data_IF_998347830259
#
_entry.id   IF_998347830259
#
_cell.length_a   1.000
_cell.length_b   1.000
_cell.length_c   1.000
_cell.angle_alpha   90.00
_cell.angle_beta   90.00
_cell.angle_gamma   90.00
#
_symmetry.space_group_name_H-M   'P 1'
#
loop_
_entity.id
_entity.type
_entity.pdbx_description
1 polymer ?
#
# COMPACT_ATOMS: atom_id res chain seq x y z
N UNK A 1 -18.96 -13.82 -58.85
CA UNK A 1 -18.68 -15.39 -58.63
C UNK A 1 -17.83 -15.68 -56.98
N UNK A 2 -17.37 -14.42 -56.73
CA UNK A 2 -16.40 -14.88 -55.35
C UNK A 2 -17.47 -14.89 -53.94
N UNK A 3 -18.52 -13.88 -53.99
CA UNK A 3 -19.71 -14.07 -52.48
C UNK A 3 -20.23 -15.49 -52.90
N UNK A 4 -20.58 -16.25 -54.26
CA UNK A 4 -21.14 -17.79 -54.08
C UNK A 4 -20.30 -18.61 -53.62
N UNK A 5 -19.14 -18.81 -53.54
CA UNK A 5 -17.86 -19.44 -52.83
C UNK A 5 -17.96 -19.56 -51.79
N UNK A 6 -17.89 -18.66 -51.11
CA UNK A 6 -17.64 -17.95 -49.56
C UNK A 6 -19.06 -17.84 -48.77
N UNK A 7 -20.13 -17.75 -49.43
CA UNK A 7 -21.47 -17.88 -48.35
C UNK A 7 -21.35 -18.65 -47.23
N UNK A 8 -20.87 -20.01 -47.33
CA UNK A 8 -20.69 -20.69 -46.06
C UNK A 8 -19.48 -20.42 -44.69
N UNK A 9 -18.84 -19.66 -44.86
CA UNK A 9 -17.74 -18.70 -44.53
C UNK A 9 -18.26 -17.99 -44.02
N UNK A 10 -18.91 -16.85 -44.67
CA UNK A 10 -19.25 -15.63 -44.51
C UNK A 10 -20.49 -15.69 -42.97
N UNK A 11 -21.23 -16.83 -43.66
CA UNK A 11 -22.28 -17.28 -42.33
C UNK A 11 -21.83 -17.92 -41.28
N UNK A 12 -21.09 -18.29 -41.54
CA UNK A 12 -19.95 -19.15 -39.88
C UNK A 12 -19.77 -17.81 -39.42
N UNK A 13 -18.90 -16.89 -40.20
CA UNK A 13 -18.44 -15.85 -39.28
C UNK A 13 -19.43 -14.76 -38.99
N UNK A 14 -20.75 -14.80 -39.10
CA UNK A 14 -21.94 -13.83 -39.38
C UNK A 14 -22.32 -14.42 -37.52
N UNK A 15 -22.57 -15.71 -37.66
CA UNK A 15 -22.80 -16.68 -36.38
C UNK A 15 -21.82 -16.61 -35.36
N UNK A 16 -20.67 -16.94 -35.31
CA UNK A 16 -19.63 -16.39 -34.36
C UNK A 16 -19.52 -15.00 -34.05
N UNK A 17 -19.55 -13.85 -34.90
CA UNK A 17 -19.48 -12.51 -34.52
C UNK A 17 -20.69 -12.33 -33.64
N UNK A 18 -21.99 -12.79 -34.12
CA UNK A 18 -23.56 -13.12 -32.88
C UNK A 18 -23.85 -13.16 -31.81
N UNK A 19 -22.80 -14.73 -31.95
CA UNK A 19 -22.42 -15.93 -30.56
C UNK A 19 -21.36 -14.81 -29.33
N UNK A 20 -20.21 -14.27 -30.21
CA UNK A 20 -19.50 -13.40 -29.11
C UNK A 20 -20.14 -12.03 -28.86
N UNK A 21 -21.24 -11.26 -29.54
CA UNK A 21 -21.54 -10.68 -29.35
C UNK A 21 -23.09 -10.40 -28.48
N UNK A 22 -23.70 -11.81 -28.19
CA UNK A 22 -24.46 -11.92 -27.23
C UNK A 22 -24.12 -12.82 -25.84
N UNK A 23 -22.75 -13.14 -26.35
CA UNK A 23 -22.19 -13.38 -25.19
C UNK A 23 -21.61 -12.36 -24.40
N UNK A 24 -20.48 -11.41 -24.95
CA UNK A 24 -20.02 -10.22 -24.27
C UNK A 24 -21.04 -9.10 -23.75
N UNK A 25 -22.38 -9.33 -24.47
CA UNK A 25 -23.84 -7.94 -24.21
C UNK A 25 -24.36 -9.00 -22.53
N UNK A 26 -24.61 -9.95 -22.87
CA UNK A 26 -25.51 -10.49 -21.57
C UNK A 26 -23.96 -10.66 -20.72
N UNK A 27 -22.88 -11.39 -21.01
CA UNK A 27 -21.90 -10.74 -19.72
C UNK A 27 -21.84 -9.42 -19.04
N UNK A 28 -22.11 -8.48 -20.04
CA UNK A 28 -21.91 -6.87 -19.17
C UNK A 28 -23.19 -6.78 -18.75
N UNK A 29 -24.46 -6.67 -19.90
CA UNK A 29 -25.75 -6.10 -18.96
C UNK A 29 -26.28 -6.77 -17.74
N UNK A 30 -26.29 -8.58 -17.67
CA UNK A 30 -26.91 -9.57 -16.56
C UNK A 30 -26.08 -9.42 -15.14
N UNK A 31 -24.60 -9.21 -15.35
CA UNK A 31 -23.44 -9.45 -14.70
C UNK A 31 -23.73 -7.73 -13.91
N UNK A 32 -23.72 -6.86 -14.36
CA UNK A 32 -23.31 -5.42 -14.03
C UNK A 32 -24.89 -4.71 -13.23
N UNK A 33 -26.30 -5.60 -13.82
CA UNK A 33 -27.33 -5.34 -13.00
C UNK A 33 -27.53 -5.97 -11.69
N UNK A 34 -26.64 -6.86 -11.00
CA UNK A 34 -26.59 -7.89 -10.00
C UNK A 34 -26.05 -7.00 -8.58
N UNK A 35 -25.12 -6.29 -9.01
CA UNK A 35 -24.61 -5.31 -8.02
C UNK A 35 -24.89 -3.90 -7.55
N UNK A 36 -25.26 -3.55 -6.55
CA UNK A 36 -26.02 -2.27 -5.93
C UNK A 36 -25.00 -1.29 -6.25
N UNK A 37 -25.25 -0.08 -6.83
CA UNK A 37 -24.70 1.10 -6.84
C UNK A 37 -24.25 1.80 -5.88
N UNK A 38 -22.99 1.94 -5.48
CA UNK A 38 -22.34 2.48 -4.12
C UNK A 38 -21.83 3.93 -4.57
N UNK A 39 -22.09 5.06 -4.04
CA UNK A 39 -21.55 6.41 -4.03
C UNK A 39 -21.19 6.90 -3.12
N UNK A 40 -19.87 7.63 -3.01
CA UNK A 40 -19.76 8.71 -1.99
C UNK A 40 -20.87 9.98 -1.87
N UNK A 41 -21.55 10.33 -0.84
CA UNK A 41 -22.48 11.59 -0.94
C UNK A 41 -22.27 12.51 0.09
N UNK A 42 -22.37 13.89 -0.18
CA UNK A 42 -21.75 14.75 0.92
C UNK A 42 -22.97 14.99 1.80
N UNK A 43 -22.21 15.25 2.71
CA UNK A 43 -23.08 15.51 3.86
C UNK A 43 -22.40 16.94 4.25
N UNK A 44 -21.50 17.08 4.67
CA UNK A 44 -20.84 18.55 5.03
C UNK A 44 -20.03 18.79 4.05
N UNK A 45 -19.42 19.96 3.68
CA UNK A 45 -18.19 20.46 3.13
C UNK A 45 -18.35 20.66 1.84
N UNK A 46 -16.47 20.89 1.29
CA UNK A 46 -16.54 21.17 -0.35
C UNK A 46 -16.53 19.66 -1.21
N UNK A 47 -17.47 19.37 -2.06
CA UNK A 47 -17.58 18.03 -2.66
C UNK A 47 -15.88 18.48 -3.92
N UNK A 48 -15.91 19.37 -4.24
CA UNK A 48 -14.56 19.42 -4.88
C UNK A 48 -13.41 19.01 -4.43
N UNK A 49 -13.07 18.53 -2.99
CA UNK A 49 -12.38 17.92 -2.29
C UNK A 49 -12.25 16.15 -2.90
N UNK A 50 -13.25 15.58 -2.86
CA UNK A 50 -13.64 14.22 -3.09
C UNK A 50 -13.69 14.11 -4.77
N UNK A 51 -13.72 14.74 -5.81
CA UNK A 51 -13.47 14.59 -6.82
C UNK A 51 -12.64 13.94 -7.40
N UNK A 52 -11.40 13.49 -6.94
CA UNK A 52 -10.32 12.15 -7.18
C UNK A 52 -10.27 11.30 -5.91
N UNK A 53 -11.08 11.23 -5.62
CA UNK A 53 -11.00 10.28 -4.68
C UNK A 53 -11.86 9.04 -4.93
N UNK A 54 -11.28 7.99 -5.17
CA UNK A 54 -11.55 6.42 -5.25
C UNK A 54 -11.27 5.64 -3.86
N UNK A 55 -12.24 5.14 -3.91
CA UNK A 55 -12.34 3.72 -2.42
C UNK A 55 -12.46 2.36 -3.15
N UNK A 56 -11.50 1.56 -2.88
CA UNK A 56 -11.18 0.14 -3.00
C UNK A 56 -11.54 -0.69 -1.85
N UNK A 57 -12.62 -1.48 -2.12
CA UNK A 57 -13.16 -2.75 -1.33
C UNK A 57 -13.47 -3.83 -1.96
N UNK A 58 -14.27 -4.37 -1.29
CA UNK A 58 -14.80 -5.83 -1.92
C UNK A 58 -16.27 -6.03 -1.50
N UNK A 59 -17.40 -6.27 -2.18
CA UNK A 59 -18.77 -6.39 -2.13
C UNK A 59 -18.98 -7.65 -1.91
N UNK A 60 -19.75 -8.43 -0.38
CA UNK A 60 -20.28 -9.59 -0.54
C UNK A 60 -21.68 -9.25 -0.04
N UNK A 61 -22.24 -10.21 -0.68
CA UNK A 61 -23.86 -11.09 -0.93
C UNK A 61 -24.09 -12.59 -0.11
N UNK A 62 -24.53 -12.37 0.85
CA UNK A 62 -24.93 -13.50 1.66
C UNK A 62 -23.86 -14.72 1.26
N UNK A 63 -22.87 -14.27 1.87
CA UNK A 63 -21.62 -15.32 1.38
C UNK A 63 -20.80 -15.91 1.00
N UNK A 64 -21.66 -15.71 -0.17
CA UNK A 64 -21.56 -16.91 -1.76
C UNK A 64 -20.89 -16.27 -3.11
N UNK A 65 -21.09 -14.41 -2.60
CA UNK A 65 -20.94 -13.80 -4.40
C UNK A 65 -20.15 -12.77 -3.84
N UNK A 66 -18.58 -12.76 -4.05
CA UNK A 66 -18.14 -11.30 -4.01
C UNK A 66 -17.42 -10.83 -5.18
N UNK A 67 -17.28 -9.63 -5.52
CA UNK A 67 -16.86 -8.60 -6.28
C UNK A 67 -16.13 -7.68 -5.94
N UNK A 68 -14.79 -7.40 -5.85
CA UNK A 68 -14.08 -6.17 -5.80
C UNK A 68 -14.67 -5.19 -6.24
N UNK A 69 -14.51 -3.97 -5.65
CA UNK A 69 -15.31 -2.81 -6.20
C UNK A 69 -14.81 -1.31 -5.98
N UNK A 70 -14.72 -0.87 -7.22
CA UNK A 70 -14.05 0.76 -6.92
C UNK A 70 -15.34 1.94 -6.82
N UNK A 71 -15.64 2.53 -6.04
CA UNK A 71 -16.52 3.40 -5.57
C UNK A 71 -16.09 5.06 -5.61
N UNK A 72 -16.45 5.85 -6.37
CA UNK A 72 -16.45 7.31 -6.65
C UNK A 72 -17.79 8.36 -5.96
N UNK A 73 -17.41 9.89 -6.01
CA UNK A 73 -18.58 10.52 -6.00
C UNK A 73 -19.45 10.65 -7.30
N UNK A 74 -19.23 9.58 -8.34
CA UNK A 74 -19.92 9.49 -9.47
C UNK A 74 -20.79 8.23 -9.50
N UNK A 75 -20.32 7.20 -9.08
CA UNK A 75 -21.31 5.81 -8.40
C UNK A 75 -19.91 4.84 -8.63
N UNK A 76 -20.03 3.42 -8.74
CA UNK A 76 -19.58 2.01 -8.08
C UNK A 76 -19.04 1.74 -9.39
N UNK A 77 -17.91 0.69 -9.56
CA UNK A 77 -17.47 0.20 -10.51
C UNK A 77 -16.76 -1.16 -10.24
N UNK A 78 -17.45 -2.22 -10.48
CA UNK A 78 -16.86 -3.83 -10.36
C UNK A 78 -15.89 -4.35 -11.05
N UNK A 79 -15.02 -5.04 -10.29
CA UNK A 79 -14.21 -5.93 -11.41
C UNK A 79 -14.96 -7.41 -12.21
N UNK A 80 -16.29 -7.53 -11.48
CA UNK A 80 -17.03 -8.48 -12.49
C UNK A 80 -17.66 -7.43 -14.15
N UNK A 81 -17.63 -6.64 -13.81
CA UNK A 81 -18.19 -5.62 -14.66
C UNK A 81 -17.02 -5.13 -15.96
N UNK A 82 -15.68 -5.46 -15.52
CA UNK A 82 -14.48 -4.89 -16.59
C UNK A 82 -14.58 -6.60 -17.65
N UNK A 83 -14.39 -5.94 -19.23
CA UNK A 83 -14.37 -6.67 -20.03
C UNK A 83 -12.80 -8.01 -19.99
N UNK A 84 -13.21 -9.25 -20.48
CA UNK A 84 -12.40 -9.96 -20.72
C UNK A 84 -10.86 -9.44 -20.73
N UNK A 85 -10.80 -9.29 -21.91
CA UNK A 85 -9.23 -8.42 -21.80
C UNK A 85 -8.89 -7.24 -20.66
N UNK A 86 -9.65 -6.51 -20.05
CA UNK A 86 -9.20 -5.99 -18.99
C UNK A 86 -8.68 -6.56 -17.74
N UNK A 87 -9.57 -8.13 -17.38
CA UNK A 87 -9.55 -9.11 -16.61
C UNK A 87 -8.19 -10.12 -16.55
N UNK A 88 -7.18 -9.47 -17.63
CA UNK A 88 -6.07 -9.86 -18.01
C UNK A 88 -5.01 -9.22 -17.49
N UNK A 89 -5.43 -7.87 -17.66
CA UNK A 89 -4.54 -7.06 -16.52
C UNK A 89 -4.72 -7.50 -15.34
N UNK A 90 -3.77 -7.31 -14.64
CA UNK A 90 -3.60 -8.41 -12.85
C UNK A 90 -3.81 -6.72 -12.00
N UNK A 91 -3.98 -5.83 -12.79
CA UNK A 91 -4.12 -4.57 -11.74
C UNK A 91 -5.66 -3.82 -11.18
N UNK A 92 -6.44 -4.51 -10.10
CA UNK A 92 -7.89 -4.28 -10.05
C UNK A 92 -7.61 -3.94 -8.46
N UNK A 93 -7.54 -2.27 -7.87
CA UNK A 93 -7.88 -1.21 -8.70
C UNK A 93 -6.81 -0.71 -9.41
N UNK A 94 -7.27 0.00 -10.49
CA UNK A 94 -5.86 0.37 -11.35
C UNK A 94 -5.24 1.35 -10.33
N UNK A 95 -3.93 1.05 -10.63
CA UNK A 95 -2.65 1.61 -9.51
C UNK A 95 -2.18 2.72 -10.63
N UNK A 96 -1.01 3.05 -9.78
CA UNK A 96 -0.38 3.84 -10.97
C UNK A 96 0.87 3.36 -11.43
N UNK A 97 0.99 1.96 -11.69
CA UNK A 97 1.88 0.99 -12.45
C UNK A 97 0.63 0.44 -13.76
N UNK A 98 -0.44 0.82 -13.46
CA UNK A 98 -1.36 0.67 -14.29
C UNK A 98 -1.22 1.65 -15.88
N UNK A 99 -1.15 3.20 -15.39
CA UNK A 99 -0.83 4.19 -16.38
C UNK A 99 0.75 3.91 -17.01
N UNK A 100 1.37 3.28 -16.31
CA UNK A 100 2.74 3.28 -16.82
C UNK A 100 2.71 2.18 -17.60
N UNK A 101 1.58 0.99 -18.16
CA UNK A 101 1.56 0.54 -19.03
C UNK A 101 0.86 1.07 -20.17
N UNK A 102 -0.03 1.96 -20.42
CA UNK A 102 -0.52 2.45 -21.42
C UNK A 102 0.37 3.68 -22.12
N UNK A 103 1.15 3.81 -21.01
CA UNK A 103 2.25 5.16 -21.52
C UNK A 103 3.60 4.57 -22.09
N UNK A 104 4.14 3.61 -21.52
CA UNK A 104 5.55 3.08 -21.65
C UNK A 104 5.91 1.26 -22.09
N UNK A 105 4.30 1.04 -23.01
CA UNK A 105 4.28 -0.53 -23.26
C UNK A 105 5.65 -1.41 -23.30
N UNK A 106 6.47 -0.81 -24.08
CA UNK A 106 8.11 -1.57 -24.70
C UNK A 106 8.80 -2.09 -23.29
N UNK A 107 8.46 -0.68 -21.95
CA UNK A 107 9.67 -0.94 -21.21
C UNK A 107 8.40 -2.18 -19.67
N UNK A 108 7.61 -1.81 -19.82
CA UNK A 108 6.68 -2.21 -19.10
C UNK A 108 6.62 -4.14 -19.24
N UNK A 109 6.56 -4.51 -20.31
CA UNK A 109 6.45 -6.05 -20.65
C UNK A 109 7.03 -7.07 -19.83
N UNK A 110 6.40 -7.78 -19.49
CA UNK A 110 7.01 -9.09 -18.64
C UNK A 110 7.62 -8.48 -16.93
N UNK A 111 6.69 -6.81 -16.87
CA UNK A 111 7.35 -6.65 -15.66
C UNK A 111 5.98 -6.83 -14.12
N UNK A 112 6.05 -7.05 -13.29
CA UNK A 112 4.74 -7.52 -12.35
C UNK A 112 4.24 -5.84 -11.68
N UNK A 113 2.87 -6.02 -11.57
CA UNK A 113 2.45 -4.78 -11.27
C UNK A 113 2.36 -4.23 -9.81
N UNK A 114 3.27 -3.95 -8.86
CA UNK A 114 3.89 -4.30 -7.90
C UNK A 114 4.57 -2.24 -7.57
N UNK A 115 3.70 -1.25 -6.88
CA UNK A 115 4.39 -0.49 -7.19
C UNK A 115 5.89 -0.08 -6.79
N UNK A 116 5.82 -0.84 -5.28
CA UNK A 116 6.94 -0.57 -4.78
C UNK A 116 8.88 -1.18 -5.67
N UNK A 117 8.19 -1.93 -6.89
CA UNK A 117 9.38 -2.41 -7.15
C UNK A 117 9.44 -1.26 -8.64
N UNK A 118 8.84 0.30 -8.75
CA UNK A 118 8.78 1.11 -9.53
C UNK A 118 9.33 2.41 -8.93
N UNK A 119 10.11 3.39 -9.64
CA UNK A 119 10.34 4.46 -9.34
C UNK A 119 10.04 5.52 -10.61
N UNK A 120 9.52 6.79 -10.76
CA UNK A 120 9.25 7.84 -11.75
C UNK A 120 9.38 8.66 -11.29
N UNK A 121 10.54 9.33 -11.99
CA UNK A 121 10.19 11.11 -11.93
C UNK A 121 10.43 11.62 -13.44
N UNK A 122 10.75 12.66 -13.79
CA UNK A 122 10.74 13.49 -15.06
C UNK A 122 11.51 12.94 -16.21
N UNK A 123 12.78 12.47 -15.90
CA UNK A 123 13.87 11.81 -16.55
C UNK A 123 13.95 10.33 -16.50
N UNK A 124 13.36 9.57 -15.50
CA UNK A 124 13.94 8.17 -15.69
C UNK A 124 12.54 7.43 -15.10
N UNK A 125 12.86 6.08 -15.52
CA UNK A 125 11.81 5.27 -15.02
C UNK A 125 12.62 4.07 -14.41
N UNK A 126 12.61 3.78 -13.37
CA UNK A 126 12.95 2.50 -13.40
C UNK A 126 12.10 1.47 -12.35
N UNK A 127 12.92 0.19 -12.93
CA UNK A 127 11.85 -1.08 -12.59
C UNK A 127 13.17 -1.80 -11.56
N UNK A 128 12.50 -2.26 -10.65
CA UNK A 128 13.71 -3.22 -9.99
C UNK A 128 12.75 -4.64 -9.34
N UNK A 129 13.38 -6.13 -9.51
CA UNK A 129 12.37 -7.46 -9.40
C UNK A 129 13.61 -7.87 -8.60
N UNK A 130 13.45 -8.84 -7.37
CA UNK A 130 13.66 -9.46 -6.28
C UNK A 130 13.69 -10.42 -6.55
N UNK A 131 14.77 -11.10 -7.51
CA UNK A 131 14.98 -13.16 -8.24
C UNK A 131 15.97 -13.71 -7.09
N UNK A 132 15.38 -14.67 -6.96
CA UNK A 132 15.91 -16.13 -6.01
C UNK A 132 16.38 -17.12 -7.16
N UNK A 133 17.80 -17.42 -6.86
CA UNK A 133 17.79 -19.04 -7.69
C UNK A 133 17.04 -20.52 -6.76
N UNK A 134 16.70 -21.11 -7.14
CA UNK A 134 15.46 -22.21 -6.94
C UNK A 134 15.55 -22.79 -5.93
N UNK A 135 14.50 -23.32 -5.32
CA UNK A 135 13.96 -24.01 -3.87
C UNK A 135 15.06 -25.42 -4.22
N UNK A 136 15.95 -25.07 -3.38
CA UNK A 136 16.11 -26.94 -2.78
C UNK A 136 15.01 -27.35 -1.98
N UNK A 137 14.38 -28.50 -2.37
CA UNK A 137 13.52 -29.37 -2.17
C UNK A 137 13.16 -29.33 -0.36
N UNK A 138 13.96 -29.23 0.29
CA UNK A 138 14.34 -29.45 1.62
C UNK A 138 14.61 -28.34 2.83
N UNK A 139 14.26 -27.42 2.16
CA UNK A 139 14.33 -25.91 2.96
C UNK A 139 13.22 -24.86 2.39
N UNK A 140 12.51 -24.05 3.04
CA UNK A 140 11.94 -22.92 2.84
C UNK A 140 12.30 -21.46 2.67
N UNK A 141 14.24 -21.62 2.58
CA UNK A 141 14.84 -20.82 2.41
C UNK A 141 15.73 -20.62 0.93
N UNK A 142 15.81 -19.85 0.65
CA UNK A 142 16.48 -19.46 -1.03
C UNK A 142 18.10 -18.62 -0.59
N UNK A 143 18.83 -19.43 -1.36
CA UNK A 143 20.09 -19.41 -1.06
C UNK A 143 21.36 -18.20 -2.08
N UNK A 144 20.31 -17.75 -2.92
CA UNK A 144 20.90 -16.37 -3.63
C UNK A 144 19.94 -15.91 -4.32
N UNK A 145 19.86 -14.59 -3.55
CA UNK A 145 18.83 -13.37 -4.18
C UNK A 145 19.38 -12.86 -4.79
N UNK A 146 18.90 -11.61 -6.02
CA UNK A 146 19.88 -11.20 -7.00
C UNK A 146 18.57 -9.89 -7.30
N UNK A 147 18.62 -8.93 -7.32
CA UNK A 147 18.44 -7.85 -7.87
C UNK A 147 18.40 -7.75 -9.58
N UNK A 148 16.92 -7.75 -10.53
CA UNK A 148 16.63 -7.40 -11.78
C UNK A 148 16.73 -6.08 -11.73
N UNK A 149 17.03 -5.45 -12.44
CA UNK A 149 17.24 -3.64 -13.01
C UNK A 149 17.04 -3.35 -14.19
N UNK A 150 15.94 -2.54 -14.45
CA UNK A 150 15.91 -2.24 -15.45
C UNK A 150 15.24 -0.66 -15.10
N UNK A 151 16.30 -0.16 -16.57
CA UNK A 151 16.08 1.74 -16.18
C UNK A 151 16.20 2.49 -17.72
N UNK A 152 14.67 2.72 -17.68
CA UNK A 152 13.95 3.49 -18.91
C UNK A 152 14.54 5.36 -18.83
N UNK A 153 15.47 5.28 -20.18
CA UNK A 153 15.38 7.15 -20.00
C UNK A 153 14.02 7.44 -21.08
N UNK A 154 13.43 8.57 -20.05
CA UNK A 154 12.11 9.22 -21.02
C UNK A 154 12.13 9.75 -22.37
N UNK A 155 13.80 10.40 -22.57
CA UNK A 155 13.78 11.12 -23.18
C UNK A 155 14.69 10.44 -24.83
N UNK A 156 15.37 9.98 -24.68
CA UNK A 156 15.49 8.47 -25.48
C UNK A 156 14.33 7.26 -25.66
N UNK A 157 13.58 6.87 -24.85
CA UNK A 157 13.16 5.70 -24.55
C UNK A 157 14.04 4.66 -24.87
N UNK A 158 15.38 4.65 -24.40
CA UNK A 158 16.00 3.46 -24.62
C UNK A 158 15.96 3.10 -23.27
N UNK A 159 16.14 1.58 -22.75
CA UNK A 159 16.16 0.92 -21.85
C UNK A 159 17.92 0.38 -21.01
N UNK A 160 18.37 0.31 -20.09
CA UNK A 160 19.20 -0.57 -19.78
C UNK A 160 19.17 -1.82 -18.31
N UNK A 161 18.95 -2.62 -18.93
CA UNK A 161 18.60 -3.99 -18.45
C UNK A 161 19.95 -4.80 -17.73
N UNK A 162 19.83 -4.70 -16.62
CA UNK A 162 21.01 -5.56 -15.74
C UNK A 162 20.65 -6.74 -14.32
N UNK A 163 21.54 -7.38 -13.98
CA UNK A 163 21.45 -8.18 -12.67
C UNK A 163 22.25 -7.63 -11.70
N UNK A 164 22.08 -7.66 -11.03
CA UNK A 164 23.08 -7.28 -9.27
C UNK A 164 22.63 -8.50 -8.70
N UNK A 165 23.92 -8.80 -7.95
CA UNK A 165 23.94 -9.68 -6.87
C UNK A 165 24.42 -8.97 -5.39
N UNK A 166 23.01 -9.68 -4.66
CA UNK A 166 23.17 -8.99 -3.36
C UNK A 166 24.26 -9.51 -2.11
N UNK A 167 25.11 -8.87 -1.65
CA UNK A 167 26.45 -9.50 -0.72
C UNK A 167 25.56 -10.01 0.15
N UNK A 168 26.48 -11.13 0.80
CA UNK A 168 26.37 -11.04 2.33
C UNK A 168 25.53 -12.20 2.76
N UNK A 169 24.69 -12.58 1.96
CA UNK A 169 23.20 -13.58 2.37
C UNK A 169 23.29 -14.51 3.08
N UNK A 170 22.75 -14.92 3.85
CA UNK A 170 22.34 -16.08 4.77
C UNK A 170 21.67 -16.74 4.54
N UNK A 171 21.86 -18.19 4.66
CA UNK A 171 20.96 -19.14 4.29
C UNK A 171 19.53 -19.49 4.67
N UNK A 172 19.17 -18.81 5.57
CA UNK A 172 17.84 -18.60 6.49
C UNK A 172 16.97 -17.02 6.44
N UNK A 173 17.41 -16.49 5.54
CA UNK A 173 17.06 -15.10 5.31
C UNK A 173 15.80 -14.70 4.16
N UNK A 174 14.75 -14.39 4.76
CA UNK A 174 13.72 -13.93 3.51
C UNK A 174 14.00 -12.26 3.09
N UNK A 175 13.91 -12.23 2.25
CA UNK A 175 14.37 -10.58 1.65
C UNK A 175 12.69 -9.81 0.77
N UNK A 176 12.44 -8.87 1.06
CA UNK A 176 11.49 -8.09 0.73
C UNK A 176 11.95 -7.13 0.10
N UNK A 177 11.55 -6.61 -0.98
CA UNK A 177 11.67 -5.07 -1.78
C UNK A 177 10.69 -4.21 -0.83
N UNK A 178 11.08 -3.44 -0.55
CA UNK A 178 10.20 -2.29 0.14
C UNK A 178 10.21 -0.92 -0.42
N UNK A 179 10.91 -0.33 -1.68
CA UNK A 179 10.73 0.66 -2.00
C UNK A 179 12.41 0.94 -3.28
N UNK A 180 12.04 1.83 -4.26
CA UNK A 180 13.18 2.08 -4.94
C UNK A 180 13.14 3.47 -5.11
N UNK A 181 13.85 3.95 -5.21
CA UNK A 181 14.26 5.37 -5.26
C UNK A 181 15.14 5.29 -6.27
N UNK A 182 15.60 6.92 -6.39
CA UNK A 182 16.60 7.19 -7.35
C UNK A 182 17.15 8.57 -6.76
N UNK A 183 18.56 8.67 -6.33
CA UNK A 183 19.15 9.76 -6.01
C UNK A 183 20.13 10.15 -7.14
N UNK A 184 20.45 11.49 -7.49
CA UNK A 184 21.64 12.02 -7.94
C UNK A 184 22.30 10.88 -9.17
N UNK A 185 21.42 10.22 -9.94
CA UNK A 185 21.44 8.31 -10.76
C UNK A 185 21.77 7.40 -10.25
N UNK A 186 21.78 7.62 -9.40
CA UNK A 186 21.78 6.47 -8.39
C UNK A 186 20.74 6.00 -7.93
N UNK A 187 20.71 4.95 -8.14
CA UNK A 187 19.37 3.83 -7.74
C UNK A 187 19.68 3.46 -6.29
N UNK A 188 18.85 3.69 -5.39
CA UNK A 188 18.70 2.79 -4.11
C UNK A 188 17.83 2.60 -3.83
N UNK A 189 17.53 0.81 -3.57
CA UNK A 189 16.51 -0.09 -3.48
C UNK A 189 16.46 -0.20 -2.09
N UNK A 190 15.69 -0.16 -1.66
CA UNK A 190 15.21 -0.64 0.17
C UNK A 190 14.68 -1.58 0.21
N UNK A 191 15.51 -2.94 1.15
CA UNK A 191 15.20 -3.96 1.37
C UNK A 191 14.73 -4.10 2.84
N UNK A 192 13.66 -4.90 3.16
CA UNK A 192 13.11 -5.55 4.77
C UNK A 192 13.92 -7.37 4.68
N UNK A 193 14.91 -7.42 5.61
CA UNK A 193 15.61 -8.65 5.12
C UNK A 193 14.80 -9.67 6.93
N UNK A 194 14.56 -10.23 6.86
CA UNK A 194 13.84 -11.03 7.43
C UNK A 194 14.43 -12.43 7.63
N UNK A 195 14.85 -12.56 9.71
CA UNK A 195 15.80 -14.48 9.72
C UNK A 195 14.79 -14.57 10.68
N UNK A 196 14.50 -16.19 10.66
CA UNK A 196 14.26 -16.55 11.74
C UNK A 196 15.47 -17.71 12.54
N UNK A 197 15.66 -16.97 13.79
CA UNK A 197 16.58 -17.92 14.84
C UNK A 197 15.95 -19.06 15.53
N UNK A 198 16.84 -20.06 15.57
CA UNK A 198 16.40 -21.12 16.46
C UNK A 198 15.72 -20.42 17.67
N UNK A 199 14.79 -20.93 18.40
CA UNK A 199 14.41 -20.08 19.42
C UNK A 199 12.68 -19.19 19.03
N UNK A 200 12.30 -18.67 18.13
CA UNK A 200 11.31 -17.99 18.03
C UNK A 200 11.73 -16.37 17.74
N UNK A 201 12.53 -16.28 17.62
CA UNK A 201 12.99 -15.11 17.85
C UNK A 201 13.10 -14.65 15.96
N UNK A 202 12.50 -13.72 15.51
CA UNK A 202 12.42 -12.82 14.54
C UNK A 202 13.65 -11.85 14.70
N UNK A 203 14.76 -11.97 13.86
CA UNK A 203 15.42 -10.61 13.04
C UNK A 203 15.12 -9.86 12.30
N UNK A 204 14.93 -8.68 12.04
CA UNK A 204 14.89 -7.73 10.68
C UNK A 204 15.31 -6.47 10.72
N UNK A 205 16.29 -6.92 9.19
CA UNK A 205 16.96 -5.53 9.02
C UNK A 205 16.54 -4.73 8.15
N UNK A 206 16.69 -3.64 7.53
CA UNK A 206 16.30 -2.63 6.54
C UNK A 206 17.86 -2.08 6.27
N UNK A 207 17.93 -2.49 4.94
CA UNK A 207 18.97 -2.46 4.17
C UNK A 207 18.51 -0.83 2.80
N UNK A 208 19.50 -0.21 2.55
CA UNK A 208 19.50 0.17 1.27
C UNK A 208 20.97 -0.12 0.56
N UNK A 209 20.41 -0.55 -0.59
CA UNK A 209 21.41 -1.34 -1.87
C UNK A 209 21.72 0.06 -2.51
N UNK A 210 23.13 0.71 -2.78
CA UNK A 210 23.34 1.74 -3.80
C UNK A 210 24.01 1.18 -5.47
N UNK A 211 23.08 1.10 -6.08
CA UNK A 211 23.14 0.79 -7.44
C UNK A 211 23.38 1.72 -8.35
N UNK A 212 24.84 1.82 -9.01
CA UNK A 212 24.79 2.82 -10.57
C UNK A 212 24.77 2.02 -11.49
N UNK A 213 23.69 2.71 -12.35
CA UNK A 213 22.69 2.21 -13.35
C UNK A 213 24.21 2.17 -14.60
N UNK A 214 25.01 3.25 -14.74
CA UNK A 214 26.14 3.62 -15.60
C UNK A 214 26.82 1.92 -15.67
N UNK A 215 27.31 2.05 -14.69
CA UNK A 215 28.52 1.05 -14.22
C UNK A 215 27.88 -0.49 -14.60
N UNK A 216 26.52 -0.59 -13.97
CA UNK A 216 25.93 -1.90 -14.10
C UNK A 216 26.49 -2.47 -12.62
N UNK A 217 26.77 -1.91 -11.66
CA UNK A 217 27.14 -2.61 -9.99
C UNK A 217 26.42 -1.93 -8.95
N UNK A 218 26.38 -3.09 -7.89
CA UNK A 218 26.44 -2.56 -6.45
C UNK A 218 27.68 -1.74 -6.06
N UNK A 219 27.38 -0.46 -5.37
CA UNK A 219 28.44 0.83 -5.02
C UNK A 219 27.98 0.89 -3.27
N UNK A 220 27.11 0.31 -3.02
CA UNK A 220 26.74 0.64 -1.36
C UNK A 220 25.64 -0.17 -1.16
N UNK A 221 26.24 -0.06 0.19
CA UNK A 221 25.45 -1.24 1.46
C UNK A 221 25.09 -0.64 2.76
N UNK A 222 24.03 -0.11 2.94
CA UNK A 222 23.90 0.59 3.89
C UNK A 222 22.51 0.25 4.86
N UNK A 223 23.03 -0.51 6.24
CA UNK A 223 21.73 -0.74 6.99
C UNK A 223 21.34 0.17 7.89
N UNK A 224 20.13 0.85 7.36
CA UNK A 224 18.83 1.63 8.36
C UNK A 224 18.81 1.47 9.89
N UNK A 225 18.13 -0.25 9.75
CA UNK A 225 18.26 -0.38 11.33
C UNK A 225 17.86 -1.89 11.75
N UNK A 226 18.08 -2.36 12.69
CA UNK A 226 18.53 -3.42 13.00
C UNK A 226 18.04 -4.09 14.55
N UNK A 227 17.26 -5.23 14.79
CA UNK A 227 16.20 -5.75 15.71
C UNK A 227 17.55 -5.97 16.44
N UNK A 228 18.64 -5.42 17.11
CA UNK A 228 19.31 -6.04 18.09
C UNK A 228 19.20 -6.95 19.08
N UNK A 229 19.67 -7.91 19.83
CA UNK A 229 19.73 -8.79 20.70
C UNK A 229 19.80 -7.94 22.06
N UNK A 230 18.84 -7.58 23.41
CA UNK A 230 19.29 -7.48 24.55
C UNK A 230 18.43 -8.33 25.33
N UNK A 231 18.65 -9.70 25.51
CA UNK A 231 18.48 -10.76 26.18
C UNK A 231 18.98 -10.51 27.96
N UNK A 232 17.55 -9.69 28.39
CA UNK A 232 18.19 -9.60 29.96
C UNK A 232 17.25 -10.91 30.67
N UNK A 233 18.25 -11.86 31.44
CA UNK A 233 17.36 -12.90 32.49
C UNK A 233 15.68 -12.87 32.88
N UNK A 234 14.59 -13.28 32.16
CA UNK A 234 13.44 -13.38 32.60
C UNK A 234 12.36 -12.54 31.48
N UNK A 235 12.92 -11.76 30.47
CA UNK A 235 12.48 -10.44 29.95
C UNK A 235 12.84 -10.89 28.23
N UNK A 236 11.53 -11.63 27.05
CA UNK A 236 11.70 -11.72 25.79
C UNK A 236 11.73 -9.84 25.54
N UNK A 237 12.50 -9.20 25.07
CA UNK A 237 12.69 -8.02 24.08
C UNK A 237 12.55 -8.00 22.66
N UNK A 238 11.42 -8.06 21.69
CA UNK A 238 11.90 -7.70 20.21
C UNK A 238 11.72 -6.74 20.09
N UNK A 239 12.46 -6.10 19.56
CA UNK A 239 12.32 -5.20 18.13
C UNK A 239 11.56 -4.76 16.94
N UNK A 240 10.65 -4.14 16.57
CA UNK A 240 9.94 -4.21 15.08
C UNK A 240 10.35 -3.11 14.17
N UNK A 241 11.12 -2.76 13.14
CA UNK A 241 11.31 -1.66 11.99
C UNK A 241 10.20 -2.03 11.06
N UNK A 242 9.79 -1.11 10.50
CA UNK A 242 8.84 -0.77 9.54
C UNK A 242 9.06 1.14 8.75
N UNK A 243 8.65 0.78 7.30
CA UNK A 243 8.66 2.24 7.09
C UNK A 243 7.65 2.33 7.12
N UNK A 244 7.25 4.03 6.93
CA UNK A 244 5.59 4.09 7.03
C UNK A 244 5.44 5.10 5.74
N UNK A 245 6.55 5.23 4.94
CA UNK A 245 6.13 6.07 3.55
C UNK A 245 5.12 5.37 2.58
N UNK A 246 4.31 6.04 1.82
CA UNK A 246 3.88 5.62 1.19
C UNK A 246 4.03 4.54 0.19
N UNK A 247 4.06 3.06 0.47
CA UNK A 247 4.72 1.98 -0.59
C UNK A 247 4.01 2.08 -2.22
N UNK A 248 2.72 2.60 -2.30
CA UNK A 248 2.13 2.68 -3.28
C UNK A 248 2.29 3.62 -4.10
N UNK A 249 3.57 5.04 -3.84
CA UNK A 249 4.31 6.25 -4.36
C UNK A 249 5.02 5.56 -5.35
N UNK A 250 5.27 6.16 -6.24
CA UNK A 250 6.80 5.58 -7.00
C UNK A 250 6.91 7.09 -7.27
N UNK A 251 7.08 8.16 -6.75
CA UNK A 251 7.52 9.48 -7.10
C UNK A 251 8.72 9.80 -6.61
N UNK A 252 9.29 10.63 -6.40
CA UNK A 252 10.89 10.80 -6.08
C UNK A 252 11.00 11.15 -4.42
N UNK A 253 10.97 10.63 -3.48
CA UNK A 253 11.29 10.69 -2.11
C UNK A 253 12.53 10.47 -1.59
N UNK A 254 13.00 11.57 -0.80
CA UNK A 254 14.54 11.53 -0.54
C UNK A 254 14.51 11.11 0.87
N UNK A 255 13.40 11.17 1.57
CA UNK A 255 13.58 11.24 3.43
C UNK A 255 12.36 9.73 3.91
N UNK A 256 13.24 8.43 4.13
CA UNK A 256 12.21 7.44 4.66
C UNK A 256 11.54 7.63 5.96
N UNK A 257 10.29 7.68 6.78
CA UNK A 257 10.50 7.89 7.89
C UNK A 257 10.18 6.31 8.32
N UNK A 258 11.07 5.84 9.23
CA UNK A 258 11.33 4.63 9.99
C UNK A 258 11.19 4.61 11.67
N UNK A 259 9.67 3.68 11.63
CA UNK A 259 9.78 3.22 12.86
C UNK A 259 10.06 2.08 13.85
N UNK A 260 10.81 2.60 15.11
CA UNK A 260 11.50 1.52 15.40
C UNK A 260 10.57 1.39 16.63
N UNK A 261 10.27 -0.03 17.24
CA UNK A 261 8.95 -0.44 18.10
C UNK A 261 10.14 -1.35 19.04
N UNK A 262 10.30 -0.98 20.36
CA UNK A 262 10.26 -1.99 21.38
C UNK A 262 9.44 -2.64 22.01
N UNK A 263 9.31 -4.17 21.85
CA UNK A 263 8.18 -4.73 22.78
C UNK A 263 8.68 -5.83 23.71
N UNK A 264 7.73 -5.76 24.69
CA UNK A 264 8.16 -6.99 25.63
C UNK A 264 7.18 -8.13 25.64
N UNK A 265 7.06 -8.78 25.58
CA UNK A 265 6.39 -9.95 26.02
C UNK A 265 6.19 -10.69 27.23
N UNK A 266 5.10 -11.04 27.42
CA UNK A 266 4.53 -11.06 28.91
C UNK A 266 4.72 -12.54 28.87
N UNK A 267 5.16 -13.48 29.66
CA UNK A 267 4.59 -14.70 30.33
C UNK A 267 3.12 -15.00 30.75
N UNK A 268 2.31 -14.83 30.00
CA UNK A 268 0.99 -15.08 30.86
C UNK A 268 1.41 -16.28 31.71
N UNK A 269 0.84 -16.29 32.94
CA UNK A 269 1.03 -18.05 33.83
C UNK A 269 -0.18 -19.02 32.86
N UNK A 270 0.50 -19.93 32.38
CA UNK A 270 0.27 -20.85 31.73
C UNK A 270 -1.41 -21.72 32.57
N UNK A 271 -2.41 -21.00 32.48
CA UNK A 271 -3.75 -21.89 33.09
C UNK A 271 -3.90 -22.93 32.15
N UNK A 272 -3.62 -23.93 33.07
CA UNK A 272 -3.66 -25.42 31.97
C UNK A 272 -5.27 -25.78 31.11
N UNK A 273 -5.71 -24.76 31.07
CA UNK A 273 -7.34 -25.32 30.47
C UNK A 273 -7.33 -24.33 28.98
N UNK A 274 -6.59 -23.21 28.56
CA UNK A 274 -6.53 -22.31 27.48
C UNK A 274 -5.66 -22.99 26.43
N UNK A 275 -5.95 -23.37 25.15
CA UNK A 275 -4.89 -23.85 24.23
C UNK A 275 -3.81 -22.48 23.82
N UNK A 276 -3.05 -23.40 23.45
CA UNK A 276 -1.59 -22.44 23.46
C UNK A 276 -2.06 -21.59 21.77
N UNK A 277 -1.61 -20.43 22.47
CA UNK A 277 -1.71 -18.76 21.59
C UNK A 277 -1.45 -17.61 22.10
N UNK A 278 -1.90 -17.33 23.00
CA UNK A 278 -2.00 -15.73 23.77
C UNK A 278 -0.92 -15.60 24.18
N UNK A 279 0.18 -15.29 23.93
CA UNK A 279 1.26 -14.27 24.22
C UNK A 279 0.65 -13.15 23.34
N UNK A 280 0.58 -12.41 24.55
CA UNK A 280 0.52 -10.99 24.51
C UNK A 280 1.81 -9.99 24.13
N UNK A 281 2.02 -9.51 23.35
CA UNK A 281 3.11 -8.59 23.49
C UNK A 281 2.58 -7.34 23.68
N UNK A 282 3.65 -6.08 24.46
CA UNK A 282 3.20 -4.94 24.91
C UNK A 282 4.21 -3.67 24.13
N UNK A 283 4.25 -2.97 23.36
CA UNK A 283 4.62 -2.09 23.16
C UNK A 283 5.46 -1.17 24.12
N UNK A 284 6.59 -0.86 24.87
CA UNK A 284 7.26 -0.28 25.54
C UNK A 284 7.82 0.66 25.36
N UNK A 285 8.37 0.86 23.97
CA UNK A 285 8.58 2.01 23.11
C UNK A 285 8.54 2.27 22.00
N UNK A 286 8.31 3.52 21.52
CA UNK A 286 8.40 3.73 19.89
C UNK A 286 9.47 4.73 19.89
N UNK A 287 9.61 5.02 18.93
CA UNK A 287 10.75 5.41 18.35
C UNK A 287 10.78 6.04 16.68
N UNK A 288 10.93 7.26 16.47
CA UNK A 288 10.60 7.71 14.73
C UNK A 288 12.17 8.09 14.30
N UNK A 289 12.67 7.83 13.21
CA UNK A 289 14.06 8.68 12.81
C UNK A 289 13.08 8.92 10.83
N UNK A 290 13.91 10.01 10.77
CA UNK A 290 14.49 9.83 9.12
C UNK A 290 15.78 9.43 8.76
N UNK A 291 15.69 8.80 8.25
CA UNK A 291 16.65 8.43 6.92
C UNK A 291 16.89 9.12 5.38
N UNK A 292 17.38 9.53 5.40
CA UNK A 292 17.93 10.65 3.73
C UNK A 292 18.59 9.79 3.04
N UNK A 293 18.28 9.77 1.98
CA UNK A 293 18.54 8.79 0.96
C UNK A 293 19.85 9.24 -0.18
N UNK A 294 20.44 10.81 0.30
CA UNK A 294 21.05 11.03 -0.13
C UNK A 294 22.19 11.49 0.77
N UNK A 295 22.09 11.37 1.72
CA UNK A 295 22.95 11.87 2.95
C UNK A 295 23.58 10.36 3.40
N UNK A 296 22.82 9.32 3.45
CA UNK A 296 22.53 8.12 4.13
C UNK A 296 22.78 8.63 5.85
N UNK A 297 21.91 9.47 6.22
CA UNK A 297 22.20 9.84 7.68
C UNK A 297 20.60 9.68 8.08
N UNK A 298 20.52 9.21 9.43
CA UNK A 298 19.67 8.66 10.26
C UNK A 298 19.23 9.57 10.82
N UNK A 299 18.37 10.43 11.48
CA UNK A 299 18.10 10.89 12.38
C UNK A 299 16.67 10.55 13.19
N UNK A 300 16.95 11.05 14.08
CA UNK A 300 15.71 10.78 15.48
C UNK A 300 14.67 12.01 15.27
N UNK A 301 13.42 11.52 15.00
CA UNK A 301 12.57 12.77 15.71
C UNK A 301 12.70 12.86 17.05
N UNK A 302 12.74 13.96 17.34
CA UNK A 302 12.28 14.34 18.91
C UNK A 302 11.06 14.76 19.15
N UNK A 303 10.11 13.76 20.01
CA UNK A 303 8.83 13.78 20.85
C UNK A 303 9.04 14.25 21.61
N UNK A 304 7.80 14.80 23.00
CA UNK A 304 7.58 15.11 24.06
C UNK A 304 7.46 13.47 24.70
N UNK A 305 7.83 13.61 26.26
CA UNK A 305 7.40 12.49 26.97
C UNK A 305 5.94 12.14 26.72
N UNK A 306 4.70 13.25 27.23
CA UNK A 306 3.54 13.11 26.61
C UNK A 306 3.24 12.75 25.60
N UNK A 307 3.88 12.79 24.51
CA UNK A 307 3.53 12.44 22.86
C UNK A 307 4.10 11.17 22.83
N UNK A 308 4.99 10.58 23.39
CA UNK A 308 5.79 9.43 23.61
C UNK A 308 4.79 8.42 23.99
N UNK A 309 3.86 8.20 25.43
CA UNK A 309 3.49 7.77 25.87
C UNK A 309 2.08 7.90 24.68
N UNK A 310 1.45 8.71 24.18
CA UNK A 310 0.64 8.75 23.24
C UNK A 310 0.90 7.84 22.26
N UNK A 311 2.17 8.15 21.63
CA UNK A 311 2.42 7.06 20.41
C UNK A 311 2.27 5.27 20.91
N UNK A 312 3.00 5.36 21.90
CA UNK A 312 2.73 4.04 22.54
C UNK A 312 1.50 3.35 22.64
N UNK A 313 0.39 4.25 22.89
CA UNK A 313 -0.78 3.22 22.66
C UNK A 313 -1.66 3.51 21.48
N UNK A 314 -1.17 4.34 20.44
CA UNK A 314 -1.61 4.85 19.31
C UNK A 314 -1.52 3.77 18.25
N UNK A 315 -2.57 4.00 17.20
CA UNK A 315 -2.52 2.88 16.19
C UNK A 315 -1.88 4.03 15.14
N UNK A 316 -1.04 3.53 14.42
CA UNK A 316 -0.03 4.80 13.53
C UNK A 316 -0.36 4.34 11.96
N UNK A 317 -0.41 4.68 10.98
CA UNK A 317 -0.86 4.47 9.39
C UNK A 317 0.23 4.63 8.97
N UNK A 318 0.44 3.63 8.11
CA UNK A 318 1.52 3.52 6.77
C UNK A 318 1.26 4.33 5.60
N UNK A 319 1.11 5.50 5.96
CA UNK A 319 0.99 7.07 5.11
C UNK A 319 1.80 7.96 5.49
N UNK A 320 2.77 8.88 4.87
CA UNK A 320 3.73 9.33 5.42
C UNK A 320 3.73 10.98 4.40
N UNK A 321 3.46 12.12 4.51
CA UNK A 321 3.33 12.80 3.65
C UNK A 321 4.64 13.71 3.97
N UNK A 322 5.59 13.89 2.86
CA UNK A 322 6.72 15.14 3.17
C UNK A 322 6.15 16.33 1.91
N UNK A 323 6.11 17.35 2.71
CA UNK A 323 5.83 18.73 2.02
C UNK A 323 6.59 19.84 2.09
N UNK A 324 7.34 20.77 1.75
CA UNK A 324 8.18 21.51 2.08
C UNK A 324 9.72 20.89 2.64
N UNK A 325 9.54 21.24 4.03
CA UNK A 325 10.71 20.90 5.06
C UNK A 325 9.91 20.33 6.03
N UNK A 326 8.54 19.96 6.35
CA UNK A 326 7.85 19.13 6.73
C UNK A 326 7.81 17.66 6.96
N UNK A 327 7.88 16.61 7.56
CA UNK A 327 7.08 15.35 7.65
C UNK A 327 5.88 15.22 8.32
N UNK A 328 4.99 14.70 7.93
CA UNK A 328 3.49 14.32 8.40
C UNK A 328 3.27 13.13 8.69
N UNK A 329 2.66 12.79 9.34
CA UNK A 329 2.00 11.14 9.88
C UNK A 329 0.43 11.22 10.83
N UNK A 330 0.23 10.51 10.52
CA UNK A 330 -1.48 9.80 11.27
C UNK A 330 -1.37 8.96 12.22
N UNK A 331 -1.82 8.70 13.64
CA UNK A 331 -1.95 8.33 14.44
C UNK A 331 -3.71 8.15 14.27
N UNK A 332 -4.43 7.02 15.09
CA UNK A 332 -5.46 7.06 15.54
C UNK A 332 -5.46 6.89 17.47
N UNK A 333 -5.88 7.64 17.93
CA UNK A 333 -5.61 7.20 19.83
C UNK A 333 -7.32 7.67 20.07
N UNK A 334 -8.06 6.85 20.91
CA UNK A 334 -9.23 6.92 21.70
C UNK A 334 -10.65 7.66 20.69
N UNK A 335 -10.47 7.26 19.35
CA UNK A 335 -11.29 7.48 18.53
C UNK A 335 -11.05 9.16 17.42
N UNK A 336 -9.70 9.18 17.80
CA UNK A 336 -9.38 10.77 17.39
C UNK A 336 -8.15 10.62 16.27
N UNK A 337 -8.34 11.34 15.68
CA UNK A 337 -7.07 11.14 14.66
C UNK A 337 -6.58 12.39 14.83
N UNK A 338 -5.29 11.74 14.96
CA UNK A 338 -4.31 12.93 14.73
C UNK A 338 -2.91 13.13 13.71
N UNK A 339 -2.74 14.12 13.37
CA UNK A 339 -1.85 14.21 12.35
C UNK A 339 -0.80 15.29 12.82
N UNK A 340 0.56 14.52 13.01
CA UNK A 340 1.80 15.28 13.67
C UNK A 340 2.65 15.66 12.79
N UNK A 341 3.40 17.06 12.52
CA UNK A 341 4.22 17.64 11.34
C UNK A 341 5.48 17.98 12.45
N UNK A 342 6.47 17.17 11.98
CA UNK A 342 8.10 17.15 12.32
C UNK A 342 8.75 18.45 11.17
N UNK A 343 9.43 19.20 11.55
CA UNK A 343 10.37 20.13 11.42
C UNK A 343 11.58 19.41 10.65
N UNK A 344 11.95 19.06 9.61
CA UNK A 344 13.15 18.17 9.14
C UNK A 344 14.65 19.01 9.33
N UNK A 345 14.48 20.00 9.48
CA UNK A 345 16.02 21.09 9.81
C UNK A 345 16.17 20.73 11.32
N UNK A 346 14.87 20.72 12.51
CA UNK A 346 15.62 20.77 13.72
C UNK A 346 15.10 19.31 13.87
N UNK A 347 14.27 18.34 13.92
CA UNK A 347 13.72 17.20 13.84
C UNK A 347 12.98 17.19 15.04
N UNK A 348 11.91 18.35 15.15
CA UNK A 348 11.05 18.52 16.33
C UNK A 348 9.84 18.27 15.67
N UNK A 349 8.68 18.10 16.75
CA UNK A 349 7.59 18.48 16.51
C UNK A 349 7.02 19.97 16.32
N UNK A 350 6.60 20.58 15.47
CA UNK A 350 6.10 21.35 14.95
C UNK A 350 4.60 22.29 14.53
N UNK A 351 3.68 20.91 14.18
CA UNK A 351 2.48 21.10 14.73
C UNK A 351 1.42 19.31 14.76
N UNK A 352 0.55 20.08 15.78
CA UNK A 352 -0.61 18.53 15.94
C UNK A 352 -1.51 19.31 15.97
N UNK A 353 -2.54 18.40 14.83
CA UNK A 353 -3.77 18.74 15.05
C UNK A 353 -4.69 17.24 14.79
N UNK A 354 -6.06 17.32 15.38
CA UNK A 354 -6.78 16.37 15.94
C UNK A 354 -8.00 16.53 15.43
N UNK A 355 -8.40 15.44 14.82
CA UNK A 355 -10.21 15.35 14.52
C UNK A 355 -10.09 14.40 15.07
N UNK A 356 -11.87 14.22 15.77
CA UNK A 356 -12.72 13.96 16.43
C UNK A 356 -13.77 12.72 15.48
N UNK A 357 -13.07 12.28 14.98
CA UNK A 357 -13.48 11.28 13.38
C UNK A 357 -14.37 10.15 14.02
N UNK A 358 -14.29 9.82 14.81
CA UNK A 358 -15.57 8.88 15.59
C UNK A 358 -17.31 9.59 15.93
N UNK A 359 -16.96 11.27 16.48
CA UNK A 359 -17.99 11.58 16.42
C UNK A 359 -18.85 12.14 15.25
N UNK A 360 -17.76 12.32 14.38
CA UNK A 360 -18.14 12.30 12.97
C UNK A 360 -19.01 10.89 12.21
N UNK A 361 -18.70 10.02 13.27
CA UNK A 361 -19.34 8.64 12.52
C UNK A 361 -18.19 7.73 11.47
N UNK A 362 -17.18 8.26 11.70
CA UNK A 362 -15.85 7.11 11.34
C UNK A 362 -15.30 6.37 12.39
N UNK A 363 -16.45 4.79 12.30
CA UNK A 363 -15.77 4.27 12.76
C UNK A 363 -15.17 2.90 12.39
N UNK A 364 -14.52 2.19 13.11
CA UNK A 364 -13.22 1.54 12.60
C UNK A 364 -12.84 1.48 11.16
N UNK A 365 -11.47 2.69 11.51
CA UNK A 365 -11.10 3.21 10.15
C UNK A 365 -10.10 1.82 9.94
N UNK A 366 -10.63 2.06 8.18
CA UNK A 366 -9.49 1.08 7.31
C UNK A 366 -8.14 1.86 6.93
N UNK A 367 -8.23 2.88 6.67
CA UNK A 367 -7.68 3.52 6.01
C UNK A 367 -7.10 5.42 5.95
N UNK A 368 -6.11 5.37 6.31
CA UNK A 368 -5.82 6.93 6.09
C UNK A 368 -4.69 7.45 5.57
N UNK A 369 -5.12 8.31 4.41
CA UNK A 369 -4.14 8.96 3.41
C UNK A 369 -3.93 10.44 3.61
N UNK A 370 -2.24 10.91 3.54
CA UNK A 370 -2.11 12.00 3.83
C UNK A 370 -1.66 12.39 2.45
N UNK A 371 -2.67 13.53 1.74
CA UNK A 371 -1.75 14.13 0.68
C UNK A 371 -2.23 15.26 0.14
N UNK A 372 -1.51 16.01 -0.47
CA UNK A 372 -1.57 17.44 -0.85
C UNK A 372 -2.44 18.38 0.12
N UNK A 373 -1.46 18.52 0.91
CA UNK A 373 -2.03 19.49 2.53
C UNK A 373 -3.21 18.48 3.55
N UNK A 374 -3.54 17.65 3.20
CA UNK A 374 -4.85 16.95 3.28
C UNK A 374 -4.33 15.55 4.05
N UNK A 375 -5.54 15.18 5.35
CA UNK A 375 -5.77 13.83 5.71
C UNK A 375 -6.93 13.56 5.56
N UNK A 376 -7.18 11.86 4.92
CA UNK A 376 -8.51 11.62 4.45
C UNK A 376 -8.42 9.87 5.39
N UNK A 377 -9.88 10.09 5.65
CA UNK A 377 -10.09 8.62 6.65
C UNK A 377 -11.23 8.12 6.16
N UNK A 378 -10.95 6.51 6.35
CA UNK A 378 -12.08 5.98 5.72
C UNK A 378 -12.72 4.81 6.90
N UNK A 379 -14.31 4.99 7.07
CA UNK A 379 -14.32 3.52 7.70
C UNK A 379 -14.43 2.37 6.84
N UNK A 380 -14.30 1.25 7.86
CA UNK A 380 -13.89 0.18 7.02
C UNK A 380 -15.00 -0.60 6.49
N UNK A 381 -16.22 -0.65 7.00
CA UNK A 381 -17.37 -1.68 6.18
C UNK A 381 -18.78 -0.99 6.33
N UNK A 382 -19.55 -0.98 5.21
CA UNK A 382 -20.74 -1.18 5.56
C UNK A 382 -21.82 -2.11 5.08
N UNK A 383 -23.08 -1.78 6.16
CA UNK A 383 -23.80 -2.90 5.75
C UNK A 383 -25.41 -2.55 5.69
N UNK A 384 -26.24 -3.36 6.66
CA UNK A 384 -27.43 -2.95 6.34
C UNK A 384 -27.59 -2.14 8.11
N UNK A 385 -26.83 -2.21 8.73
CA UNK A 385 -26.76 -1.70 10.11
C UNK A 385 -26.10 -0.36 10.17
N UNK A 386 -24.99 -0.58 9.71
CA UNK A 386 -23.67 0.02 9.64
C UNK A 386 -23.71 1.61 8.66
N UNK A 387 -23.34 2.36 8.74
CA UNK A 387 -22.73 3.09 8.08
C UNK A 387 -21.25 3.74 7.42
N UNK A 388 -20.82 3.79 6.69
CA UNK A 388 -19.29 3.89 6.20
C UNK A 388 -19.21 5.18 5.97
N UNK A 389 -18.30 6.16 6.34
CA UNK A 389 -18.27 7.80 6.20
C UNK A 389 -16.81 7.80 5.79
N UNK A 390 -16.85 8.77 5.26
CA UNK A 390 -15.21 9.34 4.43
C UNK A 390 -15.05 10.79 5.20
N UNK A 391 -14.13 11.14 5.35
CA UNK A 391 -13.66 12.44 5.93
C UNK A 391 -12.20 12.69 5.27
N UNK A 392 -12.31 14.21 5.28
CA UNK A 392 -11.21 14.95 4.94
C UNK A 392 -10.96 16.13 5.76
N UNK A 393 -9.97 16.48 6.07
CA UNK A 393 -8.98 17.67 6.98
C UNK A 393 -8.34 18.13 6.41
N UNK A 394 -7.98 19.68 6.86
CA UNK A 394 -6.82 20.29 6.83
C UNK A 394 -5.66 20.25 7.74
N UNK A 395 -4.75 19.48 7.11
CA UNK A 395 -3.49 19.06 8.36
C UNK A 395 -3.06 19.89 9.08
N UNK A 396 -2.61 21.67 8.29
CA UNK A 396 -2.08 22.53 8.77
C UNK A 396 -3.25 23.38 9.77
N UNK A 397 -4.29 24.03 9.46
CA UNK A 397 -5.31 24.47 10.20
C UNK A 397 -6.04 23.47 11.42
N UNK A 398 -6.11 22.44 10.91
CA UNK A 398 -7.61 21.65 11.59
C UNK A 398 -8.77 22.18 11.38
N UNK A 399 -8.87 22.26 10.29
CA UNK A 399 -10.46 22.74 9.76
C UNK A 399 -10.82 21.24 9.35
N UNK A 400 -12.02 20.89 9.50
CA UNK A 400 -13.05 19.84 8.54
C UNK A 400 -13.20 20.19 7.10
N UNK A 401 -12.38 19.92 6.14
CA UNK A 401 -13.06 20.04 4.61
C UNK A 401 -14.34 19.40 3.98
N UNK A 402 -14.23 18.35 4.39
CA UNK A 402 -15.46 17.28 3.95
C UNK A 402 -15.86 16.16 4.75
N UNK A 403 -17.27 15.98 4.50
CA UNK A 403 -17.70 14.59 5.30
C UNK A 403 -18.78 14.06 4.26
N UNK A 404 -18.23 12.79 3.90
CA UNK A 404 -19.23 12.12 3.16
C UNK A 404 -20.20 10.65 3.52
N UNK A 405 -21.15 10.17 3.16
CA UNK A 405 -21.43 8.82 3.84
C UNK A 405 -21.36 7.82 2.29
N UNK A 406 -20.89 6.66 2.43
CA UNK A 406 -21.55 5.61 1.60
C UNK A 406 -22.60 5.24 1.29
N UNK A 407 -23.26 5.80 0.15
CA UNK A 407 -24.80 5.03 0.25
C UNK A 407 -24.84 4.01 -0.99
N UNK A 408 -25.63 2.73 -0.42
CA UNK A 408 -26.11 1.90 -1.42
C UNK A 408 -27.87 2.73 -2.47
N UNK A 409 -27.35 2.74 -3.78
CA UNK A 409 -28.51 2.93 -4.84
C UNK A 409 -29.55 1.67 -5.49
N UNK A 410 -30.38 1.63 -5.41
CA UNK A 410 -31.07 0.88 -6.29
C UNK A 410 -30.80 -0.70 -5.34
N UNK A 411 -30.54 -0.85 -4.50
CA UNK A 411 -31.08 -2.17 -3.43
C UNK A 411 -32.65 -2.51 -3.83
N UNK A 412 -32.42 -3.70 -4.54
CA UNK A 412 -33.69 -4.20 -4.63
C UNK A 412 -34.44 -4.63 -3.04
N UNK A 413 -35.31 -3.91 -3.05
CA UNK A 413 -35.98 -4.12 -1.49
C UNK A 413 -35.82 -5.24 -0.46
N UNK A 414 -34.62 -5.33 0.36
CA UNK A 414 -35.08 -5.83 1.99
C UNK A 414 -34.83 -6.85 1.84
N UNK A 415 -34.14 -8.03 1.63
CA UNK A 415 -34.31 -9.72 1.77
C UNK A 415 -32.65 -10.21 1.71
N UNK A 416 -31.38 -9.36 1.25
CA UNK A 416 -30.69 -10.56 1.27
C UNK A 416 -29.48 -9.55 2.28
N UNK A 417 -28.54 -9.81 3.03
CA UNK A 417 -27.95 -9.10 3.93
C UNK A 417 -26.73 -9.48 3.15
N UNK A 418 -26.03 -7.63 3.00
CA UNK A 418 -24.65 -7.68 1.65
C UNK A 418 -23.35 -6.90 2.87
N UNK A 419 -22.62 -6.79 2.76
CA UNK A 419 -21.22 -6.27 3.47
C UNK A 419 -20.50 -5.90 2.11
N UNK A 420 -20.46 -4.97 2.92
CA UNK A 420 -19.26 -4.14 1.83
C UNK A 420 -18.10 -3.73 3.08
N UNK A 421 -17.32 -3.99 2.52
CA UNK A 421 -15.73 -4.18 3.02
C UNK A 421 -15.36 -3.17 2.20
N UNK A 422 -14.01 -2.06 2.98
CA UNK A 422 -13.11 -1.37 2.30
C UNK A 422 -11.73 -1.35 3.11
N UNK A 423 -10.77 -0.93 2.51
CA UNK A 423 -9.61 -1.43 2.41
C UNK A 423 -8.67 -0.13 2.07
N UNK A 424 -8.96 0.26 1.27
CA UNK A 424 -7.83 1.48 0.34
C UNK A 424 -9.13 2.39 -0.21
N UNK A 425 -8.16 4.35 0.39
CA UNK A 425 -8.78 4.98 -0.32
C UNK A 425 -8.02 5.66 -1.63
N UNK A 426 -7.47 5.98 -2.19
CA UNK A 426 -6.47 6.50 -3.53
C UNK A 426 -7.11 7.62 -3.85
N UNK A 427 -6.16 8.61 -3.50
CA UNK A 427 -6.49 9.74 -4.04
C UNK A 427 -5.35 10.25 -5.53
N UNK A 428 -6.20 10.61 -6.59
CA UNK A 428 -5.77 10.75 -7.99
C UNK A 428 -4.88 12.47 -8.28
#
# INVERSE_FOLDING_TARGET
MLVKQFWRLISLIIVIVVVLVTYFVHTGLVVAGQFPEFIIKTVEGDESVIKNVEIYGDYYRNDQYSSPVTISNTGSFYFAEQSYFQRLESSFPRNEVSKLKEKYRGFMRGKWDYPTSYFENEKFLAYVDLQFSTRVLQTNYHQDYSLYVDVLNKSTNDSSEFKVTIPGQEGSEYFDLVDVQMTDELLKVVIKIQSYVDGGQNFAKLNVYTIDPSSKKLIGDETIGSTEEENQENVIRWHNIELLNNLNDMHEEKNLLVMKEELEESKASVDENIAQDDTASEIINRSLYIFNLDSLEMKELKVSETLKEELINANLYSDVMISDNQVYLAYLLDGKLTVLGFNLETYKEESKVSFDVQEMGVENISDVTLKNDKVYALGLYKDNLTTANVFVGDVTSGKVLYQGEIEAKNTKDNEDTYHLEMYDLIVQ
#
